data_IF_429179373469
#
_entry.id   IF_429179373469
#
_cell.length_a   1.000
_cell.length_b   1.000
_cell.length_c   1.000
_cell.angle_alpha   90.00
_cell.angle_beta   90.00
_cell.angle_gamma   90.00
#
_symmetry.space_group_name_H-M   'P 1'
#
loop_
_entity.id
_entity.type
_entity.pdbx_description
1 polymer ?
#
# COMPACT_ATOMS: atom_id res chain seq x y z
N UNK A 1 12.04 51.72 12.74
CA UNK A 1 13.63 51.73 12.90
C UNK A 1 14.24 53.18 12.46
N UNK A 2 13.79 54.17 12.63
CA UNK A 2 14.64 55.75 12.66
C UNK A 2 15.72 56.04 13.41
N UNK A 3 15.90 55.62 14.50
CA UNK A 3 15.91 55.98 16.01
C UNK A 3 17.55 55.95 16.05
N UNK A 4 18.26 54.93 14.97
CA UNK A 4 19.71 54.23 15.73
C UNK A 4 20.69 54.41 14.55
N UNK A 5 20.16 55.08 13.49
CA UNK A 5 21.16 56.54 12.45
C UNK A 5 21.34 57.91 12.67
N UNK A 6 20.43 58.25 13.01
CA UNK A 6 19.84 59.42 13.11
C UNK A 6 21.19 60.41 13.74
N UNK A 7 22.04 59.93 13.69
CA UNK A 7 23.18 60.93 14.95
C UNK A 7 24.92 60.71 14.57
N UNK A 8 25.01 59.66 13.35
CA UNK A 8 26.09 59.61 12.62
C UNK A 8 26.23 61.29 11.93
N UNK A 9 27.02 62.13 11.93
CA UNK A 9 27.73 62.92 10.73
C UNK A 9 27.77 62.44 9.41
N UNK A 10 27.08 62.76 8.97
CA UNK A 10 27.24 62.61 7.34
C UNK A 10 29.07 62.82 6.63
N UNK A 11 29.71 61.75 6.69
CA UNK A 11 30.84 61.41 6.28
C UNK A 11 31.32 62.68 4.79
N UNK A 12 30.21 62.44 3.73
CA UNK A 12 29.65 62.86 2.64
C UNK A 12 28.81 62.97 2.37
N UNK A 13 28.33 63.92 1.41
CA UNK A 13 27.16 63.86 0.50
C UNK A 13 26.78 62.51 0.05
N UNK A 14 25.66 61.81 0.30
CA UNK A 14 25.17 60.55 -0.18
C UNK A 14 25.74 59.41 0.92
N UNK A 15 26.61 59.29 1.85
CA UNK A 15 26.53 58.53 2.82
C UNK A 15 25.29 57.55 3.32
N UNK A 16 24.15 58.31 3.44
CA UNK A 16 22.85 57.85 3.73
C UNK A 16 22.20 56.89 2.58
N UNK A 17 22.41 57.14 1.28
CA UNK A 17 22.44 56.96 0.13
C UNK A 17 22.60 55.28 0.36
N UNK A 18 23.84 55.83 0.33
CA UNK A 18 24.97 54.42 0.13
C UNK A 18 24.55 53.37 1.18
N UNK A 19 24.31 53.65 2.97
CA UNK A 19 23.73 52.93 3.87
C UNK A 19 22.76 52.59 3.64
N UNK A 20 21.49 53.03 3.29
CA UNK A 20 20.27 51.89 2.80
C UNK A 20 20.61 51.58 1.88
N UNK A 21 21.61 51.38 0.61
CA UNK A 21 21.94 50.53 0.01
C UNK A 21 22.95 49.07 0.66
N UNK A 22 23.47 49.40 1.29
CA UNK A 22 24.21 48.44 1.76
C UNK A 22 23.28 47.47 2.61
N UNK A 23 22.34 48.11 3.74
CA UNK A 23 21.35 47.53 4.16
C UNK A 23 20.61 47.00 3.55
N UNK A 24 19.85 47.55 2.16
CA UNK A 24 18.52 46.68 1.65
C UNK A 24 19.50 45.67 1.27
N UNK A 25 21.18 45.33 0.73
CA UNK A 25 22.06 44.43 0.16
C UNK A 25 21.88 43.55 1.29
N UNK A 26 22.61 43.71 2.48
CA UNK A 26 22.36 42.86 3.48
C UNK A 26 20.91 41.64 4.34
N UNK A 27 20.01 42.80 4.18
CA UNK A 27 18.97 41.94 4.66
C UNK A 27 18.41 41.28 3.08
N UNK A 28 19.24 41.60 1.94
CA UNK A 28 18.51 40.55 0.99
C UNK A 28 19.50 39.09 0.72
N UNK A 29 20.92 39.59 1.10
CA UNK A 29 21.76 38.45 1.72
C UNK A 29 21.14 37.72 2.55
N UNK A 30 20.48 38.00 3.72
CA UNK A 30 19.88 37.10 4.60
C UNK A 30 18.64 36.31 4.26
N UNK A 31 18.02 37.05 3.87
CA UNK A 31 16.53 36.25 3.14
C UNK A 31 17.11 35.20 2.27
N UNK A 32 18.15 35.55 1.51
CA UNK A 32 18.49 34.16 -0.16
C UNK A 32 19.23 33.56 1.11
N UNK A 33 19.76 33.53 1.86
CA UNK A 33 20.32 32.56 2.87
C UNK A 33 19.09 31.70 3.53
N UNK A 34 17.86 32.32 4.27
CA UNK A 34 17.21 31.68 5.01
C UNK A 34 16.34 31.01 3.73
N UNK A 35 15.97 31.28 2.24
CA UNK A 35 15.33 30.74 1.17
C UNK A 35 16.26 29.56 0.96
N UNK A 36 17.59 29.47 0.77
CA UNK A 36 18.46 27.95 0.20
C UNK A 36 18.18 27.43 1.57
N UNK A 37 18.80 27.70 2.36
CA UNK A 37 18.37 26.70 3.78
C UNK A 37 17.04 25.72 3.57
N UNK A 38 16.16 26.84 3.60
CA UNK A 38 14.70 25.91 3.51
C UNK A 38 14.78 25.14 2.71
N UNK A 39 14.94 25.51 1.18
CA UNK A 39 15.00 24.59 -0.29
C UNK A 39 15.51 23.95 -0.04
N UNK A 40 17.03 23.52 0.22
CA UNK A 40 17.97 22.59 0.56
C UNK A 40 17.59 21.37 1.42
N UNK A 41 17.48 21.85 2.88
CA UNK A 41 16.79 21.03 3.95
C UNK A 41 15.23 20.46 3.55
N UNK A 42 14.07 21.31 3.50
CA UNK A 42 13.25 20.79 2.63
C UNK A 42 12.98 19.98 1.67
N UNK A 43 13.99 19.88 0.76
CA UNK A 43 14.01 19.11 -0.33
C UNK A 43 14.53 17.64 0.22
N UNK A 44 15.58 17.45 1.36
CA UNK A 44 16.53 16.48 2.02
C UNK A 44 15.21 15.58 2.75
N UNK A 45 14.60 16.69 3.56
CA UNK A 45 13.47 16.36 4.57
C UNK A 45 12.28 15.11 3.69
N UNK A 46 11.83 16.10 2.35
CA UNK A 46 10.94 15.12 1.45
C UNK A 46 11.49 13.92 0.86
N UNK A 47 12.75 13.60 1.05
CA UNK A 47 13.41 12.30 0.34
C UNK A 47 12.69 11.20 0.57
N UNK A 48 12.38 10.47 -0.56
CA UNK A 48 11.44 8.94 0.05
C UNK A 48 12.38 7.92 0.16
N UNK A 49 13.74 8.13 -0.07
CA UNK A 49 14.92 7.03 0.70
C UNK A 49 15.07 7.12 1.82
N UNK A 50 14.19 7.33 2.59
CA UNK A 50 14.30 7.59 4.04
C UNK A 50 13.19 6.61 4.52
N UNK A 51 12.15 6.52 3.72
CA UNK A 51 10.77 5.69 3.94
C UNK A 51 10.69 4.34 3.08
N UNK A 52 11.35 4.19 2.50
CA UNK A 52 11.47 3.17 1.45
C UNK A 52 11.76 1.79 1.41
N UNK A 53 12.26 2.11 2.58
CA UNK A 53 12.87 0.26 3.61
C UNK A 53 11.27 -0.05 4.22
N UNK A 54 10.63 0.80 5.09
CA UNK A 54 9.52 0.55 4.94
C UNK A 54 8.69 0.50 4.19
N UNK A 55 8.50 1.13 3.68
CA UNK A 55 7.11 0.89 1.92
C UNK A 55 7.56 -0.49 1.86
N UNK A 56 9.09 -0.70 1.32
CA UNK A 56 9.66 -2.18 0.67
C UNK A 56 9.23 -3.44 1.41
N UNK A 57 9.39 -2.94 2.66
CA UNK A 57 8.97 -4.22 3.37
C UNK A 57 7.76 -4.61 3.67
N UNK A 58 6.70 -3.29 3.83
CA UNK A 58 5.28 -3.75 3.50
C UNK A 58 4.96 -4.37 2.53
N UNK A 59 5.68 -4.27 1.47
CA UNK A 59 4.95 -4.48 -0.41
C UNK A 59 5.52 -6.34 -0.58
N UNK A 60 6.62 -6.40 0.37
CA UNK A 60 7.15 -7.37 0.37
C UNK A 60 6.14 -8.45 1.26
N UNK A 61 5.51 -8.09 2.34
CA UNK A 61 4.79 -9.04 3.47
C UNK A 61 3.71 -8.79 2.49
N UNK A 62 2.58 -7.60 1.83
CA UNK A 62 1.51 -8.17 1.17
C UNK A 62 1.61 -9.27 0.14
N UNK A 63 2.95 -9.17 -0.58
CA UNK A 63 3.22 -10.23 -1.38
C UNK A 63 3.19 -11.43 -1.04
N UNK A 64 4.00 -12.09 -0.27
CA UNK A 64 4.49 -13.22 1.06
C UNK A 64 2.68 -13.36 0.96
N UNK A 65 1.58 -12.46 1.55
CA UNK A 65 0.28 -13.10 2.10
C UNK A 65 -0.52 -13.56 0.31
N UNK A 66 -0.59 -12.77 -0.44
CA UNK A 66 -0.45 -13.45 -1.72
C UNK A 66 -0.21 -14.61 -2.29
N UNK A 67 1.13 -15.21 -1.66
CA UNK A 67 1.90 -16.48 -1.96
C UNK A 67 1.17 -17.79 -1.24
N UNK A 68 1.20 -17.14 0.33
CA UNK A 68 0.57 -18.18 1.13
C UNK A 68 -0.72 -18.52 0.52
N UNK A 69 -1.56 -17.69 0.73
CA UNK A 69 -3.03 -17.70 -0.31
C UNK A 69 -2.91 -18.13 -1.23
N UNK A 70 -2.43 -18.37 -2.45
CA UNK A 70 -2.13 -18.91 -3.37
C UNK A 70 -1.68 -20.58 -3.67
N UNK A 71 -0.69 -20.50 -2.56
CA UNK A 71 -0.59 -21.76 -2.34
C UNK A 71 -1.04 -23.15 -1.73
N UNK A 72 -2.08 -22.10 -0.47
CA UNK A 72 -3.28 -22.80 0.32
C UNK A 72 -4.24 -23.48 -0.84
N UNK A 73 -4.55 -22.53 -1.91
CA UNK A 73 -5.54 -22.66 -2.62
C UNK A 73 -4.97 -23.71 -3.85
N UNK A 74 -3.90 -23.97 -4.69
CA UNK A 74 -3.18 -24.98 -4.85
C UNK A 74 -3.21 -26.32 -4.21
N UNK A 75 -2.90 -26.32 -2.99
CA UNK A 75 -3.14 -27.18 -2.15
C UNK A 75 -4.10 -27.93 -2.02
N UNK A 76 -4.96 -27.36 -1.64
CA UNK A 76 -6.49 -27.79 -1.35
C UNK A 76 -7.08 -28.30 -2.97
N UNK A 77 -7.19 -27.33 -4.13
CA UNK A 77 -7.87 -28.19 -5.55
C UNK A 77 -6.80 -29.41 -5.82
N UNK A 78 -5.44 -29.52 -5.32
CA UNK A 78 -4.94 -30.75 -5.57
C UNK A 78 -5.01 -32.43 -4.73
N UNK A 79 -5.34 -31.79 -3.47
CA UNK A 79 -5.46 -32.80 -2.57
C UNK A 79 -6.88 -33.04 -2.73
N UNK A 80 -8.08 -32.95 -3.19
CA UNK A 80 -9.89 -32.57 -2.81
C UNK A 80 -10.18 -32.99 -4.53
N UNK A 81 -9.36 -32.41 -5.63
CA UNK A 81 -9.83 -32.58 -7.10
C UNK A 81 -9.72 -33.91 -7.38
N UNK A 82 -9.07 -34.96 -7.47
CA UNK A 82 -9.07 -36.13 -7.92
C UNK A 82 -7.46 -35.82 -8.92
N UNK A 83 -7.04 -34.85 -8.48
CA UNK A 83 -5.71 -33.91 -9.85
C UNK A 83 -6.23 -33.49 -11.17
N UNK A 84 -7.29 -32.72 -11.17
CA UNK A 84 -7.98 -32.10 -12.31
C UNK A 84 -7.07 -30.30 -12.32
N UNK A 85 -6.75 -30.23 -11.21
CA UNK A 85 -5.64 -29.16 -10.95
C UNK A 85 -4.28 -29.45 -11.21
N UNK A 86 -3.40 -29.18 -11.40
CA UNK A 86 -1.54 -29.54 -11.27
C UNK A 86 -1.16 -28.05 -10.45
N UNK A 87 0.21 -28.29 -10.04
CA UNK A 87 0.66 -27.41 -9.59
C UNK A 87 1.10 -26.54 -10.60
N UNK A 88 1.29 -25.23 -11.00
CA UNK A 88 1.92 -24.27 -11.67
C UNK A 88 3.66 -24.93 -11.94
N UNK A 89 4.00 -25.12 -13.29
CA UNK A 89 5.04 -25.43 -13.35
C UNK A 89 6.46 -24.91 -12.68
N UNK A 90 7.47 -25.54 -12.68
CA UNK A 90 9.12 -25.13 -11.58
C UNK A 90 8.47 -24.39 -10.84
N UNK A 91 7.13 -24.56 -10.14
CA UNK A 91 6.99 -23.84 -9.02
C UNK A 91 7.37 -25.20 -7.93
N UNK A 92 7.94 -24.75 -6.71
CA UNK A 92 8.11 -25.66 -5.15
C UNK A 92 7.38 -25.89 -4.52
N UNK A 93 7.39 -25.59 -3.11
CA UNK A 93 6.05 -25.63 -2.27
C UNK A 93 5.45 -24.70 -1.89
N UNK A 94 5.61 -23.33 -2.52
CA UNK A 94 5.55 -21.90 -2.37
C UNK A 94 5.59 -21.38 -3.86
N UNK A 95 3.87 -20.75 -3.94
CA UNK A 95 4.08 -20.23 -5.44
C UNK A 95 4.29 -19.05 -6.07
N UNK A 96 5.71 -18.38 -6.19
CA UNK A 96 5.95 -17.02 -6.81
C UNK A 96 6.21 -16.58 -7.84
N UNK A 97 5.18 -15.20 -7.95
CA UNK A 97 5.80 -14.50 -9.30
C UNK A 97 4.69 -15.17 -10.10
N UNK A 98 3.78 -15.78 -9.67
CA UNK A 98 3.02 -16.82 -10.51
C UNK A 98 1.75 -16.17 -10.59
N UNK A 99 0.52 -15.90 -11.54
CA UNK A 99 -0.93 -15.39 -11.10
C UNK A 99 -1.41 -16.75 -12.06
N UNK A 100 -2.83 -17.54 -11.33
CA UNK A 100 -3.40 -17.98 -12.54
C UNK A 100 -4.06 -17.25 -13.39
N UNK A 101 -4.57 -18.13 -14.67
CA UNK A 101 -5.76 -17.52 -15.43
C UNK A 101 -6.99 -17.97 -14.54
N UNK A 102 -7.71 -16.92 -15.52
CA UNK A 102 -9.74 -17.11 -14.86
C UNK A 102 -10.05 -18.39 -14.85
N UNK A 103 -10.19 -19.26 -15.82
CA UNK A 103 -10.42 -20.45 -15.78
C UNK A 103 -9.63 -21.59 -15.02
N UNK A 104 -8.64 -21.41 -14.28
CA UNK A 104 -7.84 -22.05 -13.25
C UNK A 104 -8.53 -21.41 -12.02
N UNK A 105 -8.23 -20.46 -11.59
CA UNK A 105 -8.78 -20.16 -10.51
C UNK A 105 -10.04 -19.85 -10.14
N UNK A 106 -11.50 -20.05 -11.34
CA UNK A 106 -12.57 -21.22 -11.28
C UNK A 106 -12.28 -22.53 -10.34
N UNK A 107 -11.70 -23.15 -11.05
CA UNK A 107 -11.25 -24.60 -10.39
C UNK A 107 -10.40 -24.85 -9.15
N UNK A 108 -9.55 -24.08 -8.90
CA UNK A 108 -9.18 -23.29 -7.07
C UNK A 108 -9.99 -22.72 -6.78
N UNK A 109 -10.71 -21.93 -6.98
CA UNK A 109 -12.23 -21.75 -5.68
C UNK A 109 -13.10 -22.84 -5.66
N UNK A 110 -13.48 -23.41 -6.84
CA UNK A 110 -14.56 -24.32 -6.72
C UNK A 110 -14.38 -25.67 -5.77
N UNK A 111 -13.46 -25.80 -5.65
CA UNK A 111 -12.89 -26.79 -4.90
C UNK A 111 -12.16 -26.05 -3.09
N UNK A 112 -13.32 -25.09 -2.73
CA UNK A 112 -12.81 -24.44 -1.62
C UNK A 112 -13.91 -25.12 -0.53
N UNK A 113 -13.94 -25.52 0.42
CA UNK A 113 -14.83 -25.90 1.53
C UNK A 113 -14.90 -24.17 2.32
N UNK A 114 -16.32 -23.85 1.58
CA UNK A 114 -17.20 -22.71 2.50
C UNK A 114 -18.56 -22.82 3.32
N UNK A 115 -18.64 -23.86 3.76
CA UNK A 115 -19.36 -24.31 4.55
C UNK A 115 -19.46 -25.47 5.55
N UNK A 116 -18.49 -25.47 5.85
CA UNK A 116 -17.79 -26.52 7.40
C UNK A 116 -18.51 -25.37 8.52
N UNK A 117 -18.95 -25.96 9.45
CA UNK A 117 -19.12 -25.46 10.89
C UNK A 117 -18.25 -24.61 11.35
N UNK A 118 -18.54 -23.69 12.21
CA UNK A 118 -17.73 -22.54 12.96
C UNK A 118 -16.59 -22.70 13.44
N UNK A 119 -16.47 -24.32 13.58
CA UNK A 119 -15.36 -24.91 14.81
C UNK A 119 -14.40 -25.99 13.17
N UNK A 120 -14.47 -25.68 12.37
CA UNK A 120 -14.02 -26.12 11.53
C UNK A 120 -12.74 -25.29 10.91
N UNK A 121 -11.68 -26.07 11.37
CA UNK A 121 -10.30 -25.53 10.56
C UNK A 121 -10.44 -25.34 8.98
N UNK A 122 -10.95 -26.00 8.30
CA UNK A 122 -11.77 -26.06 6.85
C UNK A 122 -12.47 -24.99 6.31
N UNK A 123 -13.09 -24.03 7.36
CA UNK A 123 -14.19 -23.03 6.39
C UNK A 123 -13.50 -21.89 6.16
N UNK A 124 -13.19 -21.86 5.09
CA UNK A 124 -12.25 -21.36 4.25
C UNK A 124 -12.82 -19.47 4.15
N UNK A 125 -14.37 -18.55 4.56
CA UNK A 125 -14.87 -18.02 4.71
C UNK A 125 -13.87 -17.30 5.81
N UNK A 126 -13.97 -18.03 7.03
CA UNK A 126 -12.73 -17.64 8.07
C UNK A 126 -11.26 -17.55 7.27
N UNK A 127 -10.86 -18.38 6.77
CA UNK A 127 -9.31 -18.07 6.12
C UNK A 127 -9.15 -16.40 5.47
N UNK A 128 -10.13 -16.43 4.47
CA UNK A 128 -10.51 -15.07 3.58
C UNK A 128 -10.51 -14.27 4.79
N UNK A 129 -11.23 -13.94 5.70
CA UNK A 129 -11.49 -12.95 6.51
C UNK A 129 -9.81 -12.99 7.31
N UNK A 130 -9.29 -13.74 7.58
CA UNK A 130 -7.92 -13.58 8.40
C UNK A 130 -7.21 -13.07 7.26
N UNK A 131 -6.57 -13.98 6.10
CA UNK A 131 -6.11 -12.80 4.85
C UNK A 131 -6.61 -11.48 4.83
N UNK A 132 -7.71 -11.47 4.78
CA UNK A 132 -8.20 -9.33 4.70
C UNK A 132 -7.58 -9.29 5.76
N UNK A 133 -7.52 -9.57 6.81
CA UNK A 133 -7.17 -8.81 7.65
C UNK A 133 -6.05 -8.32 7.96
N UNK A 134 -4.87 -9.34 7.18
CA UNK A 134 -3.51 -9.74 7.48
C UNK A 134 -3.21 -8.21 6.39
N UNK A 135 -3.87 -8.11 5.48
CA UNK A 135 -3.71 -6.78 4.19
C UNK A 135 -3.59 -5.54 4.89
N UNK A 136 -4.99 -5.07 5.78
CA UNK A 136 -5.02 -3.80 6.31
C UNK A 136 -3.95 -2.78 7.22
N UNK A 137 -3.25 -3.76 8.40
CA UNK A 137 -2.41 -3.01 8.22
C UNK A 137 -1.29 -2.62 7.94
N UNK A 138 -0.33 -3.56 6.75
CA UNK A 138 0.36 -3.24 5.64
C UNK A 138 0.02 -1.85 4.72
N UNK A 139 -1.10 -2.12 4.58
CA UNK A 139 -1.60 -1.23 3.19
C UNK A 139 -1.71 -0.14 4.10
N UNK A 140 -1.84 -0.29 5.65
CA UNK A 140 -2.04 1.38 6.24
C UNK A 140 -0.81 2.06 6.65
N UNK A 141 0.00 1.28 6.40
CA UNK A 141 0.93 1.19 7.05
C UNK A 141 2.23 2.23 6.08
N UNK A 142 1.64 1.49 4.93
CA UNK A 142 2.27 2.09 3.92
C UNK A 142 1.53 3.36 3.40
N UNK A 143 0.36 3.61 3.49
CA UNK A 143 -0.68 4.81 3.66
C UNK A 143 -0.18 6.32 4.62
N UNK A 144 0.60 5.55 5.70
CA UNK A 144 1.33 7.03 6.64
C UNK A 144 2.32 7.74 5.87
N UNK A 145 2.76 6.94 4.84
CA UNK A 145 3.45 7.49 3.70
C UNK A 145 3.27 8.57 2.60
N UNK A 146 2.26 8.59 2.57
CA UNK A 146 1.23 8.75 1.28
C UNK A 146 1.81 9.84 0.52
N UNK A 147 2.27 11.01 1.38
CA UNK A 147 3.42 12.38 0.38
C UNK A 147 4.31 11.45 0.13
N UNK A 148 5.01 10.56 0.16
CA UNK A 148 5.93 10.15 -0.49
C UNK A 148 6.26 9.19 -1.42
N UNK A 149 4.67 8.96 -2.04
CA UNK A 149 4.10 7.81 -2.66
C UNK A 149 3.89 8.59 -4.31
N UNK A 150 3.86 7.56 -5.44
CA UNK A 150 3.23 8.94 -6.65
C UNK A 150 1.59 8.20 -6.98
N UNK A 151 1.48 8.96 -7.46
CA UNK A 151 -0.48 8.80 -7.92
C UNK A 151 -0.90 7.74 -7.70
N UNK A 152 -0.19 6.70 -8.67
CA UNK A 152 -0.57 5.29 -8.96
C UNK A 152 -0.03 4.70 -8.25
N UNK A 153 0.94 4.75 -7.29
CA UNK A 153 1.10 3.53 -6.09
C UNK A 153 0.07 3.62 -4.95
N UNK A 154 -0.29 5.56 -4.61
CA UNK A 154 -0.85 5.90 -3.54
C UNK A 154 -2.48 4.93 -4.06
N UNK A 155 -2.94 5.24 -5.87
CA UNK A 155 -4.14 4.46 -5.81
C UNK A 155 -3.94 3.16 -5.80
N UNK A 156 -3.22 2.09 -5.77
CA UNK A 156 -2.77 1.07 -5.63
C UNK A 156 -3.10 0.34 -4.59
N UNK A 157 -2.47 0.73 -3.75
CA UNK A 157 -2.92 0.50 -2.15
C UNK A 157 -4.18 1.00 -1.37
N UNK A 158 -4.56 2.27 -1.82
CA UNK A 158 -5.94 2.10 -1.51
C UNK A 158 -6.98 1.83 -1.95
N UNK A 159 -6.50 0.96 -3.49
CA UNK A 159 -7.75 0.43 -4.00
C UNK A 159 -7.44 -1.44 -3.38
N UNK A 160 -6.40 -1.78 -2.90
CA UNK A 160 -5.96 -3.02 -2.47
C UNK A 160 -6.65 -2.66 -0.68
N UNK A 161 -6.61 -1.41 0.11
CA UNK A 161 -6.74 -1.35 1.47
C UNK A 161 -8.77 -1.50 1.55
N UNK A 162 -9.62 -0.57 0.22
CA UNK A 162 -10.38 -0.81 0.10
C UNK A 162 -11.54 -1.66 -0.93
N UNK A 163 -10.52 -2.82 -0.78
CA UNK A 163 -11.18 -3.99 -2.27
C UNK A 163 -12.50 -4.69 -1.40
N UNK A 164 -13.54 -4.44 -2.15
CA UNK A 164 -15.06 -5.08 -2.19
C UNK A 164 -14.99 -6.63 -1.23
N UNK A 165 -13.89 -7.38 -1.75
CA UNK A 165 -13.46 -9.03 -0.74
C UNK A 165 -13.57 -8.60 0.64
N UNK A 166 -12.48 -7.70 1.00
CA UNK A 166 -12.77 -7.32 2.51
C UNK A 166 -13.98 -7.39 2.89
N UNK A 167 -15.14 -5.73 2.54
CA UNK A 167 -16.08 -5.73 3.05
C UNK A 167 -17.11 -6.63 2.94
N UNK A 168 -17.12 -7.92 2.20
CA UNK A 168 -18.13 -8.70 1.55
C UNK A 168 -17.38 -9.84 2.62
N UNK A 169 -16.58 -10.31 2.81
CA UNK A 169 -15.98 -11.55 3.79
C UNK A 169 -16.13 -11.33 4.95
N UNK A 170 -16.17 -9.94 5.30
CA UNK A 170 -16.67 -9.23 6.61
C UNK A 170 -17.87 -9.61 7.31
N UNK A 171 -18.86 -8.94 6.28
CA UNK A 171 -19.85 -9.43 6.64
C UNK A 171 -20.73 -11.10 6.11
N UNK A 172 -19.88 -11.77 5.57
CA UNK A 172 -20.23 -13.16 5.44
C UNK A 172 -19.81 -13.85 6.94
N UNK A 173 -18.74 -13.48 7.67
CA UNK A 173 -18.31 -13.87 9.15
C UNK A 173 -19.14 -12.96 10.16
N UNK A 174 -19.38 -11.97 9.91
CA UNK A 174 -20.56 -11.56 11.24
C UNK A 174 -22.12 -12.65 10.77
N UNK A 175 -22.52 -12.48 9.59
CA UNK A 175 -23.53 -12.89 9.40
C UNK A 175 -23.51 -14.55 9.96
N UNK A 176 -22.63 -15.74 9.87
CA UNK A 176 -22.31 -16.65 10.11
C UNK A 176 -22.26 -16.84 11.91
N UNK A 177 -21.75 -15.91 12.47
CA UNK A 177 -21.25 -15.59 13.48
C UNK A 177 -22.60 -15.15 14.33
N UNK A 178 -23.86 -14.55 13.48
CA UNK A 178 -25.02 -13.99 14.50
C UNK A 178 -26.16 -15.18 13.83
N UNK A 179 -25.37 -16.57 12.78
CA UNK A 179 -26.46 -18.17 13.22
C UNK A 179 -27.23 -17.80 12.06
N UNK A 180 -27.11 -16.75 11.27
CA UNK A 180 -27.78 -16.49 9.95
C UNK A 180 -27.64 -17.64 8.85
N UNK A 181 -28.42 -18.60 8.15
CA UNK A 181 -27.92 -19.61 6.76
C UNK A 181 -27.31 -18.75 5.75
N UNK A 182 -26.27 -19.13 5.58
CA UNK A 182 -25.39 -18.25 4.12
C UNK A 182 -26.28 -19.49 3.25
N UNK A 183 -26.67 -17.98 2.05
CA UNK A 183 -27.32 -19.32 0.62
C UNK A 183 -25.80 -19.44 -0.14
N UNK A 184 -26.45 -20.77 -1.68
CA UNK A 184 -25.48 -20.46 -2.10
C UNK A 184 -25.15 -19.81 -3.13
N UNK A 185 -26.32 -18.94 -3.62
CA UNK A 185 -26.24 -17.82 -4.58
C UNK A 185 -25.35 -16.73 -3.62
N UNK A 186 -25.02 -16.87 -2.56
CA UNK A 186 -24.40 -15.14 -1.93
C UNK A 186 -22.81 -15.71 -2.09
N UNK A 187 -22.70 -17.28 -2.63
CA UNK A 187 -20.94 -17.40 -2.86
C UNK A 187 -20.38 -16.88 -4.14
N UNK A 188 -21.24 -16.64 -4.88
CA UNK A 188 -21.18 -16.45 -6.48
C UNK A 188 -19.69 -14.86 -6.21
N UNK A 189 -19.78 -14.14 -5.83
CA UNK A 189 -18.94 -12.69 -6.27
C UNK A 189 -17.79 -13.50 -5.76
N UNK A 190 -17.26 -14.34 -5.02
CA UNK A 190 -15.75 -15.19 -4.46
C UNK A 190 -14.84 -15.00 -5.93
N UNK A 191 -15.09 -15.34 -6.74
CA UNK A 191 -14.25 -15.75 -8.05
C UNK A 191 -13.46 -14.19 -8.83
N UNK A 192 -15.10 -13.33 -9.40
CA UNK A 192 -14.87 -12.14 -9.35
C UNK A 192 -13.97 -11.27 -8.61
N UNK A 193 -13.77 -11.50 -7.02
CA UNK A 193 -13.66 -10.80 -6.28
C UNK A 193 -12.06 -10.92 -5.80
N UNK A 194 -11.75 -12.46 -5.80
CA UNK A 194 -10.16 -12.63 -5.79
C UNK A 194 -9.74 -12.45 -7.10
N UNK A 195 -10.24 -12.14 -8.08
CA UNK A 195 -9.61 -12.18 -9.46
C UNK A 195 -9.08 -10.79 -9.81
N UNK A 196 -9.91 -9.81 -9.01
CA UNK A 196 -9.75 -8.79 -9.13
C UNK A 196 -8.99 -8.23 -7.76
N UNK A 197 -8.91 -8.93 -6.97
CA UNK A 197 -7.79 -8.60 -5.57
C UNK A 197 -6.56 -9.05 -6.33
N UNK A 198 -6.21 -10.22 -7.27
CA UNK A 198 -4.85 -10.59 -7.51
C UNK A 198 -4.72 -9.42 -8.47
N UNK A 199 -5.49 -9.48 -9.19
CA UNK A 199 -4.94 -8.04 -10.36
C UNK A 199 -4.26 -7.13 -10.11
N UNK A 200 -4.66 -6.42 -8.61
CA UNK A 200 -3.84 -5.20 -7.47
C UNK A 200 -2.63 -5.78 -7.21
N UNK A 201 -2.63 -7.04 -6.97
CA UNK A 201 -1.43 -7.71 -6.57
C UNK A 201 -0.42 -7.80 -7.77
N UNK A 202 -0.94 -7.82 -8.61
CA UNK A 202 0.35 -8.00 -10.26
C UNK A 202 0.21 -6.66 -10.42
N UNK A 203 -0.56 -5.52 -10.07
CA UNK A 203 0.16 -4.20 -10.68
C UNK A 203 0.96 -3.67 -9.53
N UNK A 204 0.85 -4.22 -8.38
CA UNK A 204 1.60 -3.80 -7.52
C UNK A 204 3.04 -4.34 -7.60
N UNK A 205 3.15 -5.96 -8.18
CA UNK A 205 4.24 -6.31 -8.15
C UNK A 205 4.88 -5.78 -8.84
N UNK A 206 4.36 -5.79 -10.19
CA UNK A 206 5.01 -4.86 -11.37
C UNK A 206 5.48 -3.11 -11.51
N UNK A 207 5.17 -2.48 -10.04
CA UNK A 207 5.53 -1.42 -9.54
C UNK A 207 7.28 -1.18 -9.20
N UNK A 208 7.82 -0.43 -9.60
CA UNK A 208 8.76 -0.18 -8.82
C UNK A 208 9.15 0.89 -7.92
N UNK A 209 9.07 0.63 -6.16
CA UNK A 209 9.05 0.31 -5.13
C UNK A 209 10.14 1.24 -4.54
N UNK A 210 11.58 0.83 -5.37
CA UNK A 210 12.67 1.13 -4.68
C UNK A 210 13.33 2.22 -5.16
N UNK A 211 12.71 3.78 -6.42
CA UNK A 211 12.88 4.62 -6.38
C UNK A 211 12.98 5.41 -6.19
#
# INVERSE_FOLDING_TARGET
MDVVFKNSSEVFSGAALLSDFIVRLAYSFIAATLFYFIAVHMKEFNSRKNVSSVISSNIEQLVKLKEILLTELYHIAVTRDNREVNWPEGQGSTIKGYYPINSELELLLKNVPLRKTRHSLDNWIYRFDFFCKEIIPHCETILLFSSYLKADELRLIASLRSHKLISKIAMYTSNEFHGLPIGNDEISFLNSEVESILSIFKEIELNVWHS
#
